data_IF_159778346278
#
_entry.id   IF_159778346278
#
_cell.length_a   1.000
_cell.length_b   1.000
_cell.length_c   1.000
_cell.angle_alpha   90.00
_cell.angle_beta   90.00
_cell.angle_gamma   90.00
#
_symmetry.space_group_name_H-M   'P 1'
#
loop_
_entity.id
_entity.type
_entity.pdbx_description
1 polymer ?
#
# COMPACT_ATOMS: atom_id res chain seq x y z
N UNK A 1 13.91 -21.56 -0.39
CA UNK A 1 12.34 -21.36 -0.54
C UNK A 1 12.21 -20.31 -2.06
N UNK A 2 12.03 -20.96 -2.92
CA UNK A 2 11.90 -19.77 -4.30
C UNK A 2 10.11 -19.05 -4.37
N UNK A 3 9.91 -18.14 -3.51
CA UNK A 3 8.73 -17.79 -3.43
C UNK A 3 8.42 -17.37 -5.29
N UNK A 4 7.35 -18.89 -5.55
CA UNK A 4 6.85 -18.70 -7.21
C UNK A 4 5.47 -18.08 -7.11
N UNK A 5 5.67 -17.03 -6.39
CA UNK A 5 4.32 -16.41 -6.73
C UNK A 5 3.91 -15.04 -8.03
N UNK A 6 4.49 -15.19 -8.88
CA UNK A 6 4.29 -14.10 -9.93
C UNK A 6 2.59 -14.15 -10.04
N UNK A 7 2.30 -13.42 -8.89
CA UNK A 7 1.11 -12.76 -8.80
C UNK A 7 1.14 -11.34 -9.75
N UNK A 8 -0.42 -11.50 -10.84
CA UNK A 8 -0.76 -10.42 -11.66
C UNK A 8 -0.75 -8.86 -10.42
N UNK A 9 -0.55 -8.03 -10.76
CA UNK A 9 -0.83 -6.44 -10.10
C UNK A 9 -1.98 -6.31 -9.57
N UNK A 10 -3.26 -7.03 -10.44
CA UNK A 10 -4.99 -6.88 -9.99
C UNK A 10 -4.79 -8.27 -9.12
N UNK A 11 -4.25 -9.02 -9.28
CA UNK A 11 -4.49 -9.84 -7.90
C UNK A 11 -4.05 -9.81 -6.54
N UNK A 12 -2.82 -8.35 -6.66
CA UNK A 12 -2.02 -7.73 -5.41
C UNK A 12 -3.84 -6.88 -5.16
N UNK A 13 -3.72 -6.41 -5.37
CA UNK A 13 -4.94 -5.30 -5.49
C UNK A 13 -6.26 -6.26 -4.67
N UNK A 14 -6.60 -7.36 -5.05
CA UNK A 14 -7.58 -7.96 -5.06
C UNK A 14 -7.60 -8.26 -3.58
N UNK A 15 -6.57 -8.75 -3.55
CA UNK A 15 -5.88 -9.60 -1.68
C UNK A 15 -6.15 -8.45 -1.15
N UNK A 16 -5.55 -7.18 -1.23
CA UNK A 16 -5.76 -5.80 -0.39
C UNK A 16 -7.19 -5.93 -0.18
N UNK A 17 -7.64 -5.48 -1.20
CA UNK A 17 -9.34 -4.87 -0.97
C UNK A 17 -10.21 -5.99 -0.80
N UNK A 18 -9.95 -7.63 -0.36
CA UNK A 18 -10.62 -8.59 0.14
C UNK A 18 -10.41 -8.51 2.14
N UNK A 19 -9.03 -8.16 2.39
CA UNK A 19 -8.20 -7.64 3.52
C UNK A 19 -8.90 -6.47 4.45
N UNK A 20 -8.97 -5.61 3.39
CA UNK A 20 -9.76 -4.21 4.21
C UNK A 20 -11.08 -4.71 4.31
N UNK A 21 -11.89 -5.18 3.56
CA UNK A 21 -13.20 -5.88 3.82
C UNK A 21 -13.31 -6.41 4.85
N UNK A 22 -12.89 -7.87 5.16
CA UNK A 22 -12.22 -8.45 6.22
C UNK A 22 -11.98 -7.89 7.80
N UNK A 23 -11.03 -6.84 7.37
CA UNK A 23 -11.14 -5.69 8.39
C UNK A 23 -12.24 -4.85 9.19
N UNK A 24 -12.57 -4.38 8.09
CA UNK A 24 -13.80 -3.70 8.37
C UNK A 24 -14.83 -4.57 8.92
N UNK A 25 -15.50 -5.75 8.98
CA UNK A 25 -16.39 -6.45 9.43
C UNK A 25 -15.90 -7.35 10.74
N UNK A 26 -14.60 -7.46 10.46
CA UNK A 26 -13.82 -7.77 12.09
C UNK A 26 -14.03 -6.54 12.81
N UNK A 27 -14.43 -5.32 12.97
CA UNK A 27 -14.77 -4.50 13.79
C UNK A 27 -16.11 -4.01 13.90
N UNK A 28 -16.90 -4.78 13.25
CA UNK A 28 -18.37 -4.70 13.35
C UNK A 28 -18.84 -3.19 12.40
N UNK A 29 -18.32 -2.90 11.28
CA UNK A 29 -18.55 -1.44 10.66
C UNK A 29 -19.19 -1.99 9.55
N UNK A 30 -20.60 -1.18 9.76
CA UNK A 30 -20.76 -0.58 7.99
C UNK A 30 -19.36 -0.05 6.83
N UNK A 31 -19.89 0.05 5.60
CA UNK A 31 -19.22 0.86 4.48
C UNK A 31 -19.55 3.05 5.03
N UNK A 32 -20.47 2.55 5.47
CA UNK A 32 -21.03 3.99 5.83
C UNK A 32 -19.87 4.58 7.35
N UNK A 33 -19.93 3.67 8.32
CA UNK A 33 -19.33 3.63 9.45
C UNK A 33 -18.02 3.84 8.99
N UNK A 34 -17.34 3.31 8.01
CA UNK A 34 -16.06 3.63 7.93
C UNK A 34 -15.91 4.70 6.90
N UNK A 35 -16.63 5.12 6.00
CA UNK A 35 -16.67 6.07 5.03
C UNK A 35 -16.78 7.39 6.07
N UNK A 36 -17.46 7.58 7.37
CA UNK A 36 -17.64 8.64 8.17
C UNK A 36 -16.31 8.94 8.70
N UNK A 37 -15.84 7.33 9.51
CA UNK A 37 -14.08 7.57 10.40
C UNK A 37 -13.22 8.00 9.04
N UNK A 38 -13.24 7.58 7.86
CA UNK A 38 -12.45 8.02 7.02
C UNK A 38 -12.24 9.36 6.64
N UNK A 39 -13.43 10.36 6.20
CA UNK A 39 -13.63 11.47 6.65
C UNK A 39 -13.94 11.51 4.95
N UNK A 40 -14.91 10.45 4.28
CA UNK A 40 -15.02 10.15 2.65
C UNK A 40 -16.31 9.34 2.31
N UNK A 41 -16.52 9.68 1.18
CA UNK A 41 -17.87 9.07 0.73
C UNK A 41 -17.92 7.85 0.59
N UNK A 42 -19.36 7.40 1.07
CA UNK A 42 -19.51 5.41 1.26
C UNK A 42 -19.39 4.73 -0.20
N UNK A 43 -19.47 5.38 -1.36
CA UNK A 43 -19.11 5.17 -2.37
C UNK A 43 -17.31 5.04 -2.30
N UNK A 44 -16.91 5.87 -2.14
CA UNK A 44 -15.52 5.57 -2.12
C UNK A 44 -14.79 4.43 -1.57
N UNK A 45 -15.47 4.10 -0.34
CA UNK A 45 -15.14 3.14 0.34
C UNK A 45 -15.62 1.57 -0.52
N UNK A 46 -16.77 1.75 -1.28
CA UNK A 46 -17.57 0.31 -1.86
C UNK A 46 -16.60 0.24 -3.36
N UNK A 47 -16.05 1.32 -3.30
CA UNK A 47 -15.26 1.43 -4.88
C UNK A 47 -13.81 1.07 -4.46
N UNK A 48 -13.25 1.21 -3.44
CA UNK A 48 -12.13 0.42 -2.78
C UNK A 48 -12.18 -0.60 -2.43
N UNK A 49 -12.95 -1.46 -1.83
CA UNK A 49 -13.56 -2.94 -1.35
C UNK A 49 -13.65 -3.65 -2.74
N UNK A 50 -14.75 -3.46 -4.08
CA UNK A 50 -14.57 -3.56 -5.32
C UNK A 50 -13.57 -3.89 -5.66
N UNK A 51 -11.86 -3.43 -5.59
CA UNK A 51 -10.79 -2.94 -6.48
C UNK A 51 -11.21 -1.93 -7.42
N UNK A 52 -11.97 -1.05 -7.69
CA UNK A 52 -11.53 0.01 -8.42
C UNK A 52 -10.72 0.85 -8.28
N UNK A 53 -10.56 1.56 -9.51
CA UNK A 53 -9.33 2.53 -9.10
C UNK A 53 -9.99 3.96 -8.31
N UNK A 54 -9.26 4.13 -7.31
CA UNK A 54 -9.33 5.49 -6.05
C UNK A 54 -8.24 5.54 -5.76
N UNK A 55 -7.97 7.60 -5.92
CA UNK A 55 -7.01 8.20 -5.39
C UNK A 55 -6.75 7.23 -3.74
N UNK A 56 -4.46 7.20 -3.99
CA UNK A 56 -4.26 7.09 -3.00
C UNK A 56 -4.46 7.77 -1.49
N UNK A 57 -4.42 8.82 -1.01
CA UNK A 57 -4.85 9.26 -0.14
C UNK A 57 -5.99 8.92 0.46
N UNK A 58 -7.13 8.13 -0.45
CA UNK A 58 -8.44 7.56 0.40
C UNK A 58 -7.81 6.31 0.66
N UNK A 59 -6.79 5.31 -0.17
CA UNK A 59 -6.81 4.21 0.32
C UNK A 59 -5.96 4.68 2.24
N UNK A 60 -4.80 5.65 1.70
CA UNK A 60 -4.47 5.93 3.22
C UNK A 60 -5.22 6.07 4.42
N UNK A 61 -6.46 7.17 3.90
CA UNK A 61 -7.46 7.40 4.87
C UNK A 61 -8.48 6.19 5.58
N UNK A 62 -8.67 5.14 4.60
CA UNK A 62 -8.74 4.50 5.31
C UNK A 62 -8.38 3.29 5.83
N UNK A 63 -6.87 3.05 5.71
CA UNK A 63 -5.67 2.48 6.49
C UNK A 63 -5.91 3.08 7.68
N UNK A 64 -6.12 3.65 7.76
CA UNK A 64 -5.83 5.01 9.50
C UNK A 64 -7.24 4.54 9.85
N UNK A 65 -8.24 4.72 9.65
CA UNK A 65 -9.60 4.03 10.19
C UNK A 65 -9.54 3.07 10.68
N UNK A 66 -8.84 1.77 10.02
CA UNK A 66 -8.92 0.97 10.29
C UNK A 66 -7.43 0.45 11.25
N UNK A 67 -6.74 1.21 11.98
CA UNK A 67 -5.61 1.39 12.83
C UNK A 67 -4.43 0.73 11.94
N UNK A 68 -4.71 0.61 10.60
CA UNK A 68 -3.42 0.36 9.84
C UNK A 68 -2.33 1.12 9.01
N UNK A 69 -2.33 2.44 10.17
CA UNK A 69 -1.43 3.49 9.19
C UNK A 69 -0.23 2.66 9.60
N UNK A 70 0.44 2.21 10.47
CA UNK A 70 1.93 1.95 10.64
C UNK A 70 2.25 1.22 9.54
N UNK A 71 1.82 -0.32 9.19
CA UNK A 71 2.16 -0.60 8.24
C UNK A 71 1.94 -0.24 6.83
N UNK A 72 1.37 0.81 7.20
CA UNK A 72 0.71 1.64 5.34
C UNK A 72 2.39 2.38 5.14
N UNK A 73 2.56 3.10 6.18
CA UNK A 73 3.88 3.75 6.67
C UNK A 73 5.13 2.52 6.16
N UNK A 74 4.74 1.15 6.29
CA UNK A 74 6.04 0.93 6.90
C UNK A 74 6.31 -0.01 4.83
N UNK A 75 5.14 0.66 4.01
CA UNK A 75 5.14 0.14 2.20
C UNK A 75 6.44 0.91 1.96
N UNK A 76 7.15 0.64 0.90
CA UNK A 76 8.63 0.71 0.51
C UNK A 76 9.62 1.36 1.47
N UNK A 77 9.96 0.92 2.73
CA UNK A 77 10.98 0.66 3.59
C UNK A 77 11.90 -0.48 3.33
N UNK A 78 13.33 0.31 2.82
CA UNK A 78 14.67 0.18 2.53
C UNK A 78 14.63 -1.72 3.01
N UNK A 79 14.95 -2.76 2.24
CA UNK A 79 15.34 -4.07 2.92
C UNK A 79 16.82 -4.36 2.78
N UNK A 80 17.22 -3.58 4.50
CA UNK A 80 19.15 -3.37 4.64
C UNK A 80 19.24 -4.67 5.10
N UNK A 81 20.11 -5.67 4.52
CA UNK A 81 20.63 -6.57 4.94
C UNK A 81 22.26 -6.70 4.83
N UNK A 82 22.74 -5.36 4.79
CA UNK A 82 23.82 -5.32 4.70
C UNK A 82 24.20 -3.91 4.56
N UNK A 83 25.20 -3.77 5.08
CA UNK A 83 26.37 -2.10 5.33
C UNK A 83 26.29 -1.93 4.01
N UNK A 84 26.60 -1.97 2.82
CA UNK A 84 26.30 -1.50 1.61
C UNK A 84 25.28 -1.45 1.38
N UNK A 85 23.84 -1.94 1.61
CA UNK A 85 22.71 -1.38 1.75
C UNK A 85 22.37 -0.01 2.11
N UNK A 86 22.89 -0.29 3.38
CA UNK A 86 22.66 0.98 4.64
C UNK A 86 23.55 2.21 3.57
N UNK A 87 24.75 2.03 3.45
CA UNK A 87 25.57 3.09 2.48
C UNK A 87 24.69 3.86 1.42
N UNK A 88 24.06 2.76 0.75
CA UNK A 88 23.32 2.93 -0.86
C UNK A 88 21.95 3.76 -0.66
N UNK A 89 21.55 3.37 0.47
CA UNK A 89 20.08 3.89 0.95
C UNK A 89 20.51 5.46 0.99
N UNK A 90 21.41 5.73 2.59
CA UNK A 90 21.60 6.83 2.37
C UNK A 90 22.17 7.57 1.09
N UNK A 91 22.92 7.20 0.62
CA UNK A 91 23.47 8.20 -0.89
C UNK A 91 22.27 8.08 -1.93
N UNK A 92 21.22 7.52 -1.89
CA UNK A 92 20.22 7.58 -2.84
C UNK A 92 19.05 8.66 -2.21
N UNK A 93 19.08 8.72 -0.56
CA UNK A 93 17.88 9.52 -0.34
C UNK A 93 17.68 11.19 -0.40
N UNK A 94 19.31 11.40 -0.90
CA UNK A 94 19.21 12.87 -1.69
C UNK A 94 19.30 12.98 -3.07
N UNK A 95 19.22 12.16 -3.87
CA UNK A 95 18.64 11.61 -5.18
C UNK A 95 17.70 12.26 -5.83
N UNK A 96 17.18 13.12 -6.75
CA UNK A 96 16.11 13.78 -7.10
C UNK A 96 16.07 12.87 -8.10
N UNK A 97 17.15 12.27 -8.90
CA UNK A 97 16.65 11.72 -10.64
C UNK A 97 18.16 10.81 -10.57
N UNK A 98 18.06 9.56 -11.36
CA UNK A 98 18.85 8.52 -11.64
C UNK A 98 19.10 8.52 -13.29
N UNK A 99 20.58 9.15 -13.38
CA UNK A 99 21.24 9.36 -14.84
C UNK A 99 21.26 7.84 -15.56
N UNK A 100 20.68 7.31 -16.30
CA UNK A 100 21.38 6.36 -17.01
C UNK A 100 22.58 5.72 -17.08
N UNK A 101 23.51 5.26 -16.63
CA UNK A 101 25.29 4.86 -17.26
C UNK A 101 24.89 4.57 -18.41
N UNK A 102 25.94 4.77 -19.55
CA UNK A 102 25.92 4.03 -20.87
C UNK A 102 26.87 2.37 -20.53
N UNK A 103 25.67 1.87 -20.87
CA UNK A 103 26.56 -0.16 -20.44
C UNK A 103 25.30 -0.81 -20.38
N UNK A 104 24.30 -0.67 -19.83
CA UNK A 104 23.15 -1.80 -19.55
C UNK A 104 22.02 -1.35 -20.87
N UNK A 105 22.32 -2.18 -21.73
CA UNK A 105 20.90 -2.78 -22.54
C UNK A 105 21.88 -4.21 -22.64
#
# INVERSE_FOLDING_TARGET
MLDLSFSKPSEVVKRLCDRLRTERLALDMTQTDLAGRAGIATNTVSNLEAGRNVGFENLVRVAMALGRTKELEGLFLPKLNSIEDIRRYENSANRLRIKRKPGNA
#
